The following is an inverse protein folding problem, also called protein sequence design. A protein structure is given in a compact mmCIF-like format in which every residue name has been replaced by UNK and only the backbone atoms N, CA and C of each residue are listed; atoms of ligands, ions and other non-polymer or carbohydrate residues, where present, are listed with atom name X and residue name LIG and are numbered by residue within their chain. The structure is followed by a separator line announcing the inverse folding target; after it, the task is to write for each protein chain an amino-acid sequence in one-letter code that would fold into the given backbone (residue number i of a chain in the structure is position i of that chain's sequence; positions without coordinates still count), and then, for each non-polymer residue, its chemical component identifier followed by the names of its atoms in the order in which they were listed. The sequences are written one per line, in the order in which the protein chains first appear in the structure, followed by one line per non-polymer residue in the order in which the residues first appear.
data_IF_543141344670
#
_entry.id   IF_543141344670
#
_cell.length_a   1.000
_cell.length_b   1.000
_cell.length_c   1.000
_cell.angle_alpha   90.00
_cell.angle_beta   90.00
_cell.angle_gamma   90.00
#
_symmetry.space_group_name_H-M   'P 1'
#
loop_
_entity.id
_entity.type
_entity.pdbx_description
1 polymer ?
#
# COMPACT_ATOMS: atom_id res chain seq x y z
N UNK A 1 11.61 9.07 8.94
CA UNK A 1 12.61 8.81 7.83
C UNK A 1 11.69 9.07 6.60
N UNK A 2 12.66 9.88 5.30
CA UNK A 2 12.26 10.61 4.46
C UNK A 2 11.44 9.52 3.59
N UNK A 3 9.87 9.51 3.31
CA UNK A 3 9.58 8.73 2.78
C UNK A 3 9.56 8.33 1.06
N UNK A 4 10.52 8.91 0.41
CA UNK A 4 11.32 8.78 -0.82
C UNK A 4 12.19 7.62 -0.78
N UNK A 5 12.80 7.56 0.97
CA UNK A 5 13.81 6.24 1.10
C UNK A 5 12.79 4.72 0.70
N UNK A 6 11.99 4.84 1.31
CA UNK A 6 10.97 3.83 1.60
C UNK A 6 10.58 3.45 0.14
N UNK A 7 9.74 4.80 -0.70
CA UNK A 7 9.43 4.37 -2.08
C UNK A 7 10.53 4.16 -3.06
N UNK A 8 11.59 4.25 -2.74
CA UNK A 8 12.98 4.08 -3.69
C UNK A 8 13.45 2.72 -3.54
N UNK A 9 13.48 2.53 -1.96
CA UNK A 9 13.41 0.91 -1.28
C UNK A 9 12.53 -0.20 -2.58
N UNK A 10 11.37 0.59 -2.35
CA UNK A 10 10.00 -0.18 -2.98
C UNK A 10 10.30 -0.22 -4.71
N UNK A 11 10.88 0.65 -5.02
CA UNK A 11 10.64 0.42 -6.54
C UNK A 11 12.06 -0.22 -6.73
N UNK A 12 12.94 -0.54 -5.92
CA UNK A 12 14.09 -1.33 -6.16
C UNK A 12 13.99 -2.64 -6.30
N UNK A 13 13.03 -2.81 -5.43
CA UNK A 13 12.35 -4.57 -4.78
C UNK A 13 11.35 -4.96 -5.77
N UNK A 14 10.51 -4.08 -6.57
CA UNK A 14 10.01 -5.00 -7.36
C UNK A 14 10.04 -4.37 -8.96
N UNK A 15 11.60 -3.91 -8.97
CA UNK A 15 12.05 -4.08 -10.43
C UNK A 15 13.30 -5.21 -10.55
N UNK A 16 13.71 -5.02 -9.18
CA UNK A 16 14.85 -5.84 -9.23
C UNK A 16 16.42 -5.29 -9.71
N UNK A 17 16.46 -4.16 -10.10
CA UNK A 17 17.25 -3.37 -10.86
C UNK A 17 17.30 -1.44 -10.36
N UNK A 18 18.46 -1.31 -10.05
CA UNK A 18 18.59 0.01 -9.73
C UNK A 18 18.48 1.26 -10.86
N UNK A 19 18.71 0.62 -11.94
CA UNK A 19 18.87 1.33 -13.91
C UNK A 19 16.73 1.39 -13.41
N UNK A 20 16.68 -0.32 -13.64
CA UNK A 20 15.15 -0.04 -14.11
C UNK A 20 14.21 0.65 -13.22
N UNK A 21 14.31 0.60 -11.80
CA UNK A 21 13.82 1.65 -11.11
C UNK A 21 14.34 3.12 -10.79
N UNK A 22 15.34 3.19 -11.41
CA UNK A 22 15.71 4.67 -11.78
C UNK A 22 14.51 5.28 -12.61
N UNK A 23 14.78 4.74 -14.04
CA UNK A 23 14.10 4.95 -14.75
C UNK A 23 12.05 5.18 -14.35
N UNK A 24 11.92 4.35 -13.85
CA UNK A 24 10.50 4.44 -12.96
C UNK A 24 9.98 5.70 -12.01
N UNK A 25 11.38 6.09 -11.50
CA UNK A 25 11.18 7.21 -10.18
C UNK A 25 11.59 8.52 -11.11
N UNK A 26 12.18 8.49 -12.70
CA UNK A 26 12.13 9.54 -13.23
C UNK A 26 13.69 10.41 -12.73
N UNK A 27 14.76 9.54 -12.42
CA UNK A 27 15.94 9.84 -11.58
C UNK A 27 17.07 9.38 -12.26
N UNK A 28 18.29 9.69 -11.45
CA UNK A 28 19.40 9.05 -12.15
C UNK A 28 19.56 7.89 -11.09
N UNK A 29 20.21 6.97 -11.49
CA UNK A 29 20.32 5.56 -11.02
C UNK A 29 22.06 5.90 -9.86
N UNK A 30 22.47 7.02 -9.97
CA UNK A 30 23.39 7.60 -8.81
C UNK A 30 22.41 8.03 -7.37
N UNK A 31 20.92 9.14 -7.80
CA UNK A 31 20.46 9.56 -7.13
C UNK A 31 19.53 8.18 -6.02
N UNK A 32 19.04 7.05 -6.87
CA UNK A 32 18.76 5.90 -6.15
C UNK A 32 19.48 5.50 -5.69
N UNK A 33 20.76 4.75 -5.56
CA UNK A 33 21.94 4.24 -4.97
C UNK A 33 22.10 4.74 -3.77
N UNK A 34 22.34 6.44 -3.55
CA UNK A 34 22.51 7.04 -2.69
C UNK A 34 21.65 6.79 -1.66
N UNK A 35 19.87 7.15 -2.06
CA UNK A 35 19.15 6.88 -1.41
C UNK A 35 19.28 5.61 -0.60
N UNK A 36 19.28 4.30 -1.18
CA UNK A 36 19.39 3.13 -0.83
C UNK A 36 20.57 3.08 0.50
N UNK A 37 21.62 3.53 -0.17
CA UNK A 37 22.78 3.70 1.29
C UNK A 37 22.51 4.74 2.06
N UNK A 38 21.58 5.86 2.12
CA UNK A 38 21.47 6.67 3.39
C UNK A 38 20.06 6.08 4.13
N UNK A 39 19.08 4.90 3.58
CA UNK A 39 18.52 3.67 4.42
C UNK A 39 19.23 3.22 5.38
N UNK A 40 20.22 2.23 4.46
CA UNK A 40 20.92 1.19 4.88
C UNK A 40 21.87 1.83 6.24
N UNK A 41 22.68 2.81 6.13
CA UNK A 41 22.82 3.42 6.73
C UNK A 41 22.17 3.81 8.16
N UNK A 42 21.06 3.95 8.09
CA UNK A 42 20.29 4.56 9.19
C UNK A 42 19.61 3.79 9.42
N UNK A 43 19.40 2.78 8.69
CA UNK A 43 19.18 1.06 9.72
C UNK A 43 20.32 0.24 10.28
N UNK A 44 21.23 0.48 9.58
CA UNK A 44 22.49 -0.56 10.44
C UNK A 44 22.50 -1.64 9.53
N UNK A 45 21.62 -2.00 8.89
CA UNK A 45 21.73 -3.00 8.07
C UNK A 45 22.19 -2.97 6.39
N UNK A 46 22.32 -3.59 5.81
CA UNK A 46 22.01 -4.00 4.29
C UNK A 46 20.67 -4.85 4.15
N UNK A 47 19.67 -4.14 3.21
CA UNK A 47 18.79 -4.40 2.88
C UNK A 47 18.48 -5.09 1.37
N UNK A 48 19.97 -4.72 0.53
CA UNK A 48 20.02 -5.01 -0.63
C UNK A 48 21.57 -6.12 -0.82
N UNK A 49 21.40 -6.89 -1.36
CA UNK A 49 22.87 -7.81 -2.24
C UNK A 49 22.78 -7.47 -3.65
N UNK A 50 23.86 -7.06 -4.52
CA UNK A 50 24.35 -6.79 -5.69
C UNK A 50 24.73 -7.76 -6.25
N UNK A 51 24.35 -8.16 -7.69
CA UNK A 51 25.54 -9.38 -8.28
C UNK A 51 25.08 -8.97 -9.51
N UNK A 52 25.44 -10.28 -10.56
CA UNK A 52 25.36 -9.89 -12.07
C UNK A 52 23.66 -10.36 -12.32
N UNK A 53 22.67 -10.86 -11.60
CA UNK A 53 21.41 -10.56 -11.83
C UNK A 53 20.66 -8.89 -11.67
N UNK A 54 21.55 -7.74 -10.83
CA UNK A 54 20.67 -6.56 -10.45
C UNK A 54 20.81 -6.99 -8.85
N UNK A 55 19.83 -6.58 -7.98
CA UNK A 55 19.40 -6.19 -6.83
C UNK A 55 18.32 -7.27 -6.08
N UNK A 56 19.15 -8.28 -5.16
CA UNK A 56 18.30 -9.28 -4.77
C UNK A 56 17.74 -8.69 -3.31
N UNK A 57 16.75 -9.12 -2.21
CA UNK A 57 16.72 -8.45 -1.06
C UNK A 57 17.32 -9.68 -0.26
N UNK A 58 18.11 -9.14 1.29
CA UNK A 58 18.76 -9.76 2.31
C UNK A 58 17.51 -10.26 3.20
N UNK A 59 17.52 -11.08 3.97
CA UNK A 59 16.78 -10.97 5.00
C UNK A 59 16.08 -9.84 5.81
N UNK A 60 17.11 -9.13 6.07
CA UNK A 60 16.60 -7.69 6.45
C UNK A 60 15.54 -7.11 5.85
N UNK A 61 16.17 -6.93 4.66
CA UNK A 61 15.26 -6.36 3.09
C UNK A 61 14.23 -6.73 2.68
N UNK A 62 13.97 -8.30 3.19
CA UNK A 62 12.45 -8.84 3.38
C UNK A 62 11.73 -8.54 4.51
N UNK A 63 12.17 -8.40 5.48
CA UNK A 63 11.39 -8.27 6.50
C UNK A 63 11.29 -6.83 6.41
N UNK A 64 12.37 -5.73 5.79
CA UNK A 64 11.76 -4.50 5.64
C UNK A 64 10.29 -4.07 4.39
N UNK A 65 10.50 -5.07 3.68
CA UNK A 65 9.36 -4.52 2.82
C UNK A 65 7.96 -4.33 3.58
N UNK A 66 7.75 -4.95 4.50
CA UNK A 66 6.10 -5.36 5.25
C UNK A 66 6.23 -3.60 5.46
N UNK A 67 7.21 -3.36 6.25
CA UNK A 67 7.06 -2.08 7.08
C UNK A 67 7.51 -0.70 6.03
N UNK A 68 8.07 -0.59 5.40
CA UNK A 68 8.49 0.01 3.64
C UNK A 68 7.06 0.08 3.19
N UNK A 69 6.65 -0.60 2.59
CA UNK A 69 4.86 -0.95 2.12
C UNK A 69 3.87 -0.11 3.04
N UNK A 70 3.91 -0.28 4.73
CA UNK A 70 3.17 0.36 5.20
C UNK A 70 2.89 1.75 5.53
N UNK A 71 4.56 2.05 5.55
CA UNK A 71 4.82 3.82 5.88
C UNK A 71 4.65 4.65 4.49
N UNK A 72 4.42 3.97 3.07
CA UNK A 72 4.33 4.73 2.25
C UNK A 72 2.63 4.99 2.53
N UNK A 73 1.78 3.70 2.54
CA UNK A 73 0.49 3.58 2.55
C UNK A 73 0.01 5.06 3.77
N UNK A 74 0.75 4.66 4.99
CA UNK A 74 -0.08 5.50 5.84
C UNK A 74 0.52 6.93 5.39
N UNK A 75 1.40 7.24 4.83
CA UNK A 75 1.74 9.19 3.98
C UNK A 75 1.01 8.96 2.93
N UNK A 76 0.44 8.46 2.24
CA UNK A 76 -0.60 8.43 1.54
C UNK A 76 -1.97 8.50 2.20
N UNK A 77 -2.28 7.98 2.93
CA UNK A 77 -3.62 8.11 3.43
C UNK A 77 -4.04 9.34 3.79
N UNK A 78 -2.51 9.93 5.21
CA UNK A 78 -2.99 10.95 5.15
C UNK A 78 -2.85 12.01 4.83
N UNK A 79 -2.24 12.12 3.23
CA UNK A 79 -2.42 13.04 2.38
C UNK A 79 -3.47 13.36 2.16
N UNK A 80 -4.67 12.04 2.04
CA UNK A 80 -5.80 12.45 1.28
C UNK A 80 -7.20 12.73 2.19
N UNK A 81 -6.54 12.31 3.57
CA UNK A 81 -7.46 13.03 4.49
C UNK A 81 -7.06 13.98 4.80
N UNK A 82 -5.75 14.78 4.70
CA UNK A 82 -5.88 16.15 4.84
C UNK A 82 -6.64 17.11 3.50
N UNK A 83 -6.20 16.03 2.36
CA UNK A 83 -6.82 16.78 1.21
C UNK A 83 -8.41 16.79 0.54
N UNK A 84 -9.30 16.20 1.47
CA UNK A 84 -10.39 16.09 1.27
C UNK A 84 -10.86 17.70 0.88
N UNK A 85 -11.60 16.74 -1.06
CA UNK A 85 -11.95 17.93 -1.53
C UNK A 85 -13.15 18.69 -0.88
N UNK A 86 -13.50 20.33 -0.98
CA UNK A 86 -14.82 20.76 -0.39
C UNK A 86 -15.59 19.99 -1.00
N UNK A 87 -17.02 19.66 0.35
CA UNK A 87 -18.16 18.92 -0.09
C UNK A 87 -17.96 17.40 0.54
N UNK A 88 -16.69 17.09 0.85
CA UNK A 88 -16.52 15.85 1.79
C UNK A 88 -16.00 16.29 3.59
N UNK A 89 -16.67 15.68 4.13
CA UNK A 89 -16.57 15.55 5.58
C UNK A 89 -15.22 14.11 6.51
N UNK A 90 -15.50 13.24 5.29
CA UNK A 90 -14.95 11.88 5.42
C UNK A 90 -14.44 10.85 4.71
N UNK A 91 -13.39 10.15 4.86
CA UNK A 91 -13.19 8.88 3.39
C UNK A 91 -13.53 7.67 3.97
N UNK A 92 -14.38 6.89 3.19
CA UNK A 92 -14.10 5.23 3.50
C UNK A 92 -13.39 4.79 2.55
N UNK A 93 -12.58 3.69 2.85
CA UNK A 93 -12.16 2.74 2.22
C UNK A 93 -12.42 1.60 1.96
N UNK A 94 -12.70 1.22 1.09
CA UNK A 94 -13.44 -0.14 0.55
C UNK A 94 -12.35 -0.98 0.00
N UNK A 95 -11.93 -2.14 -0.16
CA UNK A 95 -11.18 -3.02 -0.57
C UNK A 95 -11.59 -4.07 -1.14
N UNK A 96 -10.89 -4.48 -2.10
CA UNK A 96 -12.03 -5.68 -2.74
C UNK A 96 -11.26 -6.64 -3.37
N UNK A 97 -11.44 -8.04 -3.46
CA UNK A 97 -10.75 -9.28 -4.51
C UNK A 97 -11.56 -8.75 -5.49
N UNK A 98 -10.73 -8.81 -6.85
CA UNK A 98 -11.13 -8.18 -8.47
C UNK A 98 -12.16 -9.13 -8.36
N UNK A 99 -12.85 -10.73 -8.63
CA UNK A 99 -14.05 -10.96 -8.48
C UNK A 99 -15.10 -10.58 -8.35
N UNK A 100 -15.08 -9.76 -7.64
CA UNK A 100 -16.34 -9.29 -6.43
C UNK A 100 -16.03 -7.42 -6.91
N UNK A 101 -14.96 -7.58 -7.38
CA UNK A 101 -15.26 -6.11 -8.47
C UNK A 101 -16.03 -6.26 -9.53
N UNK A 102 -16.26 -7.13 -10.58
CA UNK A 102 -16.68 -7.45 -11.54
C UNK A 102 -18.67 -7.80 -11.23
N UNK A 103 -19.09 -7.77 -10.32
CA UNK A 103 -20.45 -7.51 -10.21
C UNK A 103 -21.05 -6.99 -8.92
N UNK A 104 -20.95 -7.22 -7.78
CA UNK A 104 -21.12 -7.14 -6.69
C UNK A 104 -20.93 -5.36 -5.97
N UNK A 105 -19.91 -5.26 -6.16
CA UNK A 105 -19.22 -4.33 -5.66
C UNK A 105 -19.36 -2.97 -6.32
N UNK A 106 -19.59 -2.70 -8.10
CA UNK A 106 -20.04 -1.44 -8.25
C UNK A 106 -21.42 -1.01 -7.88
N UNK A 107 -22.55 -1.88 -7.86
CA UNK A 107 -23.83 -1.72 -7.04
C UNK A 107 -24.05 -1.22 -5.66
N UNK A 108 -23.07 -2.03 -4.79
CA UNK A 108 -22.94 -1.32 -3.56
C UNK A 108 -21.88 -0.19 -3.24
N UNK A 109 -21.54 0.47 -4.19
CA UNK A 109 -20.71 1.58 -4.76
C UNK A 109 -21.59 2.49 -5.10
N UNK A 110 -22.34 2.72 -5.65
CA UNK A 110 -23.19 3.48 -6.36
C UNK A 110 -24.64 3.56 -5.12
N UNK A 111 -24.88 2.41 -4.49
CA UNK A 111 -25.86 2.82 -3.23
C UNK A 111 -25.05 3.78 -2.54
N UNK A 112 -23.77 3.06 -1.90
CA UNK A 112 -23.10 4.00 -0.82
C UNK A 112 -22.90 5.77 -1.53
N UNK A 113 -22.49 6.02 -2.36
CA UNK A 113 -22.92 7.45 -3.28
C UNK A 113 -24.10 7.74 -3.05
N UNK A 114 -25.41 7.12 -2.98
CA UNK A 114 -26.63 7.95 -2.89
C UNK A 114 -27.08 7.95 -1.20
N UNK A 115 -26.63 7.40 -0.45
CA UNK A 115 -26.90 7.35 0.95
C UNK A 115 -25.94 7.73 1.57
N UNK A 116 -24.94 8.49 1.09
CA UNK A 116 -23.56 9.38 2.29
C UNK A 116 -22.93 10.08 0.91
N UNK A 117 -23.36 11.22 0.06
CA UNK A 117 -22.76 11.46 -0.84
C UNK A 117 -21.94 12.66 -0.48
N UNK A 118 -21.22 13.01 0.56
CA UNK A 118 -20.65 13.90 1.67
C UNK A 118 -19.22 12.86 2.30
N UNK A 119 -19.26 11.25 1.75
CA UNK A 119 -18.24 11.00 2.06
C UNK A 119 -17.39 10.34 0.97
N UNK A 120 -16.28 10.18 0.81
CA UNK A 120 -15.35 10.05 -0.78
C UNK A 120 -15.01 8.86 -0.31
N UNK A 121 -15.39 7.91 -1.20
CA UNK A 121 -15.04 6.65 -1.26
C UNK A 121 -13.83 6.37 -2.31
N UNK A 122 -13.10 5.47 -1.19
CA UNK A 122 -11.81 5.11 -2.05
C UNK A 122 -11.58 3.81 -2.35
N UNK A 123 -11.37 2.67 -3.70
CA UNK A 123 -12.07 1.59 -3.89
C UNK A 123 -10.63 1.14 -4.01
N UNK A 124 -9.98 -0.51 -3.45
CA UNK A 124 -9.00 -0.78 -3.83
C UNK A 124 -9.29 -2.07 -4.08
N UNK A 125 -8.32 -2.66 -4.98
CA UNK A 125 -8.23 -4.27 -5.26
C UNK A 125 -7.39 -4.84 -4.12
N UNK A 126 -7.44 -5.68 -3.84
CA UNK A 126 -6.54 -6.64 -3.27
C UNK A 126 -6.89 -7.58 -3.23
N UNK A 127 -5.50 -8.23 -2.45
CA UNK A 127 -5.91 -9.81 -1.82
C UNK A 127 -5.69 -9.68 -0.32
N UNK A 128 -6.29 -11.03 0.09
CA UNK A 128 -7.11 -11.19 1.59
C UNK A 128 -5.82 -10.91 2.69
N UNK A 129 -4.93 -11.87 2.56
CA UNK A 129 -3.83 -11.06 3.25
C UNK A 129 -3.41 -9.44 3.45
N UNK A 130 -3.46 -8.73 2.13
CA UNK A 130 -3.21 -7.38 2.15
C UNK A 130 -4.49 -6.23 2.63
N UNK A 131 -5.68 -6.76 2.77
CA UNK A 131 -6.73 -6.43 2.71
C UNK A 131 -7.36 -6.88 4.17
N UNK A 132 -6.89 -7.98 5.23
CA UNK A 132 -7.44 -7.98 6.20
C UNK A 132 -5.81 -7.34 7.14
N UNK A 133 -4.48 -7.07 6.71
CA UNK A 133 -3.43 -6.53 7.37
C UNK A 133 -4.47 -4.61 7.18
N UNK A 134 -4.47 -4.34 6.31
CA UNK A 134 -5.42 -3.07 5.90
C UNK A 134 -6.47 -2.72 7.29
N UNK A 135 -7.24 -3.94 7.60
CA UNK A 135 -8.09 -3.69 8.77
C UNK A 135 -7.76 -3.07 9.80
N UNK A 136 -6.91 -4.34 9.86
CA UNK A 136 -5.87 -4.50 11.29
C UNK A 136 -5.26 -3.12 11.69
N UNK A 137 -4.89 -2.82 10.58
CA UNK A 137 -4.16 -1.04 10.52
C UNK A 137 -4.88 -0.10 10.44
N UNK A 138 -6.30 -0.07 10.00
CA UNK A 138 -7.12 0.77 10.06
C UNK A 138 -7.29 1.76 8.70
N UNK A 139 -6.32 1.16 7.82
CA UNK A 139 -6.42 1.46 6.84
C UNK A 139 -6.89 1.14 5.04
N UNK A 140 -7.86 0.43 5.87
CA UNK A 140 -9.12 -0.30 5.23
C UNK A 140 -10.00 -0.47 6.21
N UNK A 141 -11.35 0.15 6.08
CA UNK A 141 -12.56 0.36 6.28
C UNK A 141 -13.33 -0.83 6.22
N UNK A 142 -13.66 -1.38 4.96
CA UNK A 142 -14.59 -2.39 4.85
C UNK A 142 -13.81 -3.18 3.65
N UNK A 143 -13.58 -4.51 4.04
CA UNK A 143 -12.65 -5.70 3.37
C UNK A 143 -13.52 -6.51 2.75
N UNK A 144 -13.73 -6.88 1.74
CA UNK A 144 -14.78 -7.93 0.92
C UNK A 144 -13.78 -8.89 0.14
N UNK A 145 -13.87 -10.18 0.80
CA UNK A 145 -12.97 -11.29 0.65
C UNK A 145 -14.11 -12.47 0.70
N UNK A 146 -12.89 -13.71 0.32
CA UNK A 146 -13.92 -15.05 0.50
C UNK A 146 -13.71 -15.95 1.65
N UNK A 147 -12.88 -15.73 2.19
CA UNK A 147 -11.93 -16.34 3.81
C UNK A 147 -11.35 -15.12 4.69
N UNK A 148 -12.31 -14.49 4.88
CA UNK A 148 -11.80 -13.44 6.06
C UNK A 148 -11.53 -14.43 7.37
N UNK A 149 -10.20 -14.05 8.08
CA UNK A 149 -9.61 -14.41 9.29
C UNK A 149 -10.24 -13.52 9.86
N UNK A 150 -10.94 -14.29 11.19
CA UNK A 150 -11.40 -13.38 12.77
C UNK A 150 -10.47 -13.18 13.40
N UNK A 151 -10.70 -11.57 13.86
CA UNK A 151 -9.67 -10.73 14.81
C UNK A 151 -10.40 -10.14 15.70
N UNK A 152 -9.95 -9.99 16.84
CA UNK A 152 -10.55 -8.98 18.12
C UNK A 152 -10.67 -7.54 17.28
N UNK A 153 -11.93 -6.82 17.12
CA UNK A 153 -12.04 -5.32 16.58
C UNK A 153 -12.51 -5.47 14.77
N UNK A 154 -12.46 -6.79 14.53
CA UNK A 154 -13.06 -6.63 13.45
C UNK A 154 -14.65 -7.46 13.06
N UNK A 155 -15.30 -6.83 12.97
CA UNK A 155 -17.12 -7.61 12.52
C UNK A 155 -16.38 -8.50 11.12
N UNK A 156 -17.44 -9.59 11.01
CA UNK A 156 -17.48 -10.65 10.06
C UNK A 156 -18.53 -10.09 9.90
N UNK A 157 -19.31 -10.49 8.52
CA UNK A 157 -20.85 -10.40 8.26
C UNK A 157 -20.73 -11.32 6.29
N UNK A 158 -21.77 -12.64 6.90
CA UNK A 158 -21.30 -13.41 5.04
C UNK A 158 -22.47 -12.23 4.29
N UNK A 159 -22.61 -12.12 3.22
CA UNK A 159 -23.21 -11.28 2.46
C UNK A 159 -23.50 -12.13 1.47
N UNK A 160 -23.87 -13.17 1.29
CA UNK A 160 -24.70 -14.51 0.21
C UNK A 160 -23.88 -15.53 -0.10
#
# INVERSE_FOLDING_TARGET
MDTELARTFLMVAANGNFVAAASRLHITQSTVSARIHTLETTLGVRLFQRGRNGAELTPAGKRFLRHAKHLVRTVEQARHDVGLPEGFHDVLTLSGRIAVWEGFLPHWVAWMRGAAPDVSLRLEIGFEPDIMQGLIEGTVDIGVMYTPTSRPGLVVEPLF
#
